data_IF_633365538149
#
_entry.id   IF_633365538149
#
_cell.length_a   1.000
_cell.length_b   1.000
_cell.length_c   1.000
_cell.angle_alpha   90.00
_cell.angle_beta   90.00
_cell.angle_gamma   90.00
#
_symmetry.space_group_name_H-M   'P 1'
#
loop_
_entity.id
_entity.type
_entity.pdbx_description
1 polymer ?
#
# COMPACT_ATOMS: atom_id res chain seq x y z
N UNK A 1 22.58 7.94 -13.54
CA UNK A 1 21.22 9.59 -13.72
C UNK A 1 20.69 9.65 -12.56
N UNK A 2 21.00 10.60 -11.05
CA UNK A 2 20.51 10.74 -10.37
C UNK A 2 19.50 11.34 -10.29
N UNK A 3 18.06 10.94 -10.07
CA UNK A 3 16.78 11.39 -10.13
C UNK A 3 16.10 11.83 -8.95
N UNK A 4 16.41 11.20 -7.82
CA UNK A 4 16.42 12.26 -6.34
C UNK A 4 17.00 13.99 -5.99
N UNK A 5 17.03 14.60 -6.96
CA UNK A 5 17.60 15.82 -6.69
C UNK A 5 16.30 17.45 -6.89
N UNK A 6 15.01 16.75 -6.15
CA UNK A 6 14.14 17.82 -6.01
C UNK A 6 13.30 16.83 -4.55
N UNK A 7 13.54 17.32 -2.93
CA UNK A 7 12.79 16.45 -2.24
C UNK A 7 11.46 16.46 -2.75
N UNK A 8 11.58 14.70 -2.98
CA UNK A 8 10.06 14.38 -3.02
C UNK A 8 9.06 13.76 -1.57
N UNK A 9 8.00 14.60 -1.03
CA UNK A 9 7.53 14.55 -0.17
C UNK A 9 7.29 12.69 0.16
N UNK A 10 8.05 12.32 1.83
CA UNK A 10 7.90 10.69 1.63
C UNK A 10 7.25 11.21 2.80
N UNK A 11 5.87 10.36 2.84
CA UNK A 11 4.56 9.88 3.94
C UNK A 11 5.30 8.92 5.03
N UNK A 12 5.69 9.46 6.14
CA UNK A 12 6.13 8.71 7.23
C UNK A 12 4.63 8.59 8.39
N UNK A 13 3.85 8.98 8.09
CA UNK A 13 2.55 8.99 8.90
C UNK A 13 1.11 9.71 8.24
N UNK A 14 0.39 9.07 8.39
CA UNK A 14 -1.06 9.92 8.35
C UNK A 14 -2.15 9.34 7.16
N UNK A 15 -3.27 9.93 6.51
CA UNK A 15 -3.96 9.34 5.67
C UNK A 15 -3.44 9.83 4.18
N UNK A 16 -2.83 8.76 3.27
CA UNK A 16 -2.68 9.23 1.62
C UNK A 16 -3.06 8.04 1.40
N UNK A 17 -3.38 8.56 -0.19
CA UNK A 17 -3.66 7.76 -1.03
C UNK A 17 -2.18 6.32 -2.25
N UNK A 18 -3.00 5.59 -2.25
CA UNK A 18 -1.66 4.75 -2.31
C UNK A 18 -2.21 4.05 -4.01
N UNK A 19 -1.97 3.72 -4.64
CA UNK A 19 -1.68 2.62 -6.00
C UNK A 19 -1.86 1.90 -5.31
N UNK A 20 -2.14 0.61 -5.66
CA UNK A 20 -3.05 -0.38 -5.80
C UNK A 20 -3.15 -1.24 -6.73
N UNK A 21 -2.97 -2.96 -6.59
CA UNK A 21 -3.85 -4.25 -7.12
C UNK A 21 -4.14 -4.69 -6.52
N UNK A 22 -5.34 -5.73 -7.12
CA UNK A 22 -5.75 -6.69 -5.93
C UNK A 22 -5.39 -8.02 -6.47
N UNK A 23 -3.92 -8.34 -7.36
CA UNK A 23 -3.60 -9.83 -7.05
C UNK A 23 -3.29 -10.15 -6.53
N UNK A 24 -3.47 -10.19 -5.10
CA UNK A 24 -3.48 -10.99 -3.90
C UNK A 24 -5.10 -10.85 -3.05
N UNK A 25 -6.16 -10.18 -4.11
CA UNK A 25 -7.26 -10.51 -3.93
C UNK A 25 -7.49 -8.78 -3.67
N UNK A 26 -9.17 -8.69 -3.56
CA UNK A 26 -9.93 -7.56 -3.45
C UNK A 26 -9.46 -7.02 -1.96
N UNK A 27 -9.17 -5.45 -1.88
CA UNK A 27 -8.52 -4.70 -1.08
C UNK A 27 -10.20 -4.08 -0.26
N UNK A 28 -10.07 -4.14 1.29
CA UNK A 28 -11.33 -4.02 2.11
C UNK A 28 -11.25 -3.49 3.21
N UNK A 29 -11.67 -2.47 3.85
CA UNK A 29 -11.48 -1.27 4.93
C UNK A 29 -10.73 -2.32 5.76
N UNK A 30 -9.72 -1.73 6.73
CA UNK A 30 -8.99 -2.59 7.45
C UNK A 30 -8.17 -3.46 6.94
N UNK A 31 -8.21 -3.95 5.67
CA UNK A 31 -6.97 -4.95 5.49
C UNK A 31 -5.55 -4.29 5.25
N UNK A 32 -4.71 -5.30 5.76
CA UNK A 32 -3.12 -4.36 6.18
C UNK A 32 -2.60 -4.79 4.37
N UNK A 33 -1.63 -4.00 3.87
CA UNK A 33 -1.07 -3.53 2.66
C UNK A 33 0.29 -4.08 2.94
N UNK A 34 0.47 -4.45 1.94
CA UNK A 34 2.11 -5.17 1.09
C UNK A 34 2.87 -4.51 -0.23
N UNK A 35 3.54 -4.63 0.01
CA UNK A 35 4.40 -4.30 -1.88
C UNK A 35 3.93 -5.22 -2.45
N UNK A 36 3.65 -4.99 -3.47
CA UNK A 36 2.81 -5.87 -4.71
C UNK A 36 4.30 -6.50 -6.25
N UNK A 37 3.61 -7.89 -6.39
CA UNK A 37 4.66 -7.60 -7.73
C UNK A 37 4.47 -6.86 -9.02
N UNK A 38 3.85 -5.57 -9.02
CA UNK A 38 3.72 -4.77 -10.00
C UNK A 38 4.53 -3.24 -9.38
N UNK A 39 5.42 -3.19 -10.08
CA UNK A 39 6.09 -1.82 -9.30
C UNK A 39 5.34 0.10 -9.24
N UNK A 40 5.78 -0.03 -7.79
CA UNK A 40 4.59 1.03 -8.05
C UNK A 40 3.47 0.95 -7.31
N UNK A 41 2.94 -0.18 -6.90
CA UNK A 41 1.61 -0.67 -6.58
C UNK A 41 1.98 -1.47 -4.99
N UNK A 42 0.53 -1.05 -4.29
CA UNK A 42 0.81 -2.01 -2.96
C UNK A 42 -0.53 -3.15 -3.29
N UNK A 43 -0.43 -4.13 -2.91
CA UNK A 43 -1.27 -4.86 -2.71
C UNK A 43 -1.74 -5.42 -0.95
N UNK A 44 -3.10 -6.39 -1.20
CA UNK A 44 -3.51 -6.95 0.23
C UNK A 44 -2.24 -8.02 0.95
N UNK A 45 -1.78 -7.50 2.38
CA UNK A 45 -1.29 -8.42 2.89
C UNK A 45 -1.94 -9.99 3.12
N UNK A 46 -1.83 -10.54 2.24
CA UNK A 46 -2.78 -11.90 2.06
C UNK A 46 -1.58 -13.24 2.87
N UNK A 47 -1.04 -13.35 3.24
CA UNK A 47 -0.19 -14.59 3.87
C UNK A 47 0.62 -13.78 5.20
N UNK A 48 -0.15 -13.89 6.57
CA UNK A 48 0.25 -13.10 7.61
C UNK A 48 1.44 -13.99 8.16
N UNK A 49 2.17 -14.99 8.25
CA UNK A 49 3.46 -15.48 8.26
C UNK A 49 4.53 -14.40 7.84
N UNK A 50 4.03 -14.22 6.09
CA UNK A 50 5.24 -13.31 5.91
C UNK A 50 4.84 -11.78 6.03
N UNK A 51 3.80 -11.14 6.29
CA UNK A 51 3.66 -10.04 6.62
C UNK A 51 4.29 -8.93 7.64
N UNK A 52 5.12 -10.43 8.55
CA UNK A 52 5.38 -9.11 9.92
C UNK A 52 6.55 -8.70 9.20
N UNK A 53 7.06 -6.88 9.39
CA UNK A 53 7.63 -5.84 8.81
C UNK A 53 7.45 -5.74 7.26
N UNK A 54 6.72 -6.40 6.68
CA UNK A 54 6.11 -5.76 5.27
C UNK A 54 5.09 -5.21 5.18
N UNK A 55 4.24 -4.74 6.12
CA UNK A 55 3.07 -3.50 6.34
C UNK A 55 3.54 -2.39 6.04
N UNK A 56 3.45 -1.72 4.74
CA UNK A 56 2.83 -0.37 4.84
C UNK A 56 2.03 0.52 5.11
N UNK A 57 0.82 -0.09 5.84
CA UNK A 57 -0.49 0.28 6.26
C UNK A 57 -1.44 -0.32 5.98
N UNK A 58 -2.83 0.32 6.64
CA UNK A 58 -4.12 -0.28 6.72
C UNK A 58 -4.46 -0.01 5.87
N UNK A 59 -5.91 -0.22 4.95
CA UNK A 59 -6.65 0.19 3.68
C UNK A 59 -8.20 0.73 4.31
N UNK A 60 -7.97 2.18 4.21
CA UNK A 60 -9.39 3.13 4.93
C UNK A 60 -10.41 3.05 3.67
N UNK A 61 -10.23 2.78 2.12
CA UNK A 61 -11.50 2.38 1.37
C UNK A 61 -11.45 1.09 0.80
N UNK A 62 -12.11 0.89 0.03
CA UNK A 62 -12.20 -0.62 -0.92
C UNK A 62 -11.52 -0.77 -2.12
N UNK A 63 -11.40 -1.27 -2.78
CA UNK A 63 -10.81 -1.56 -4.29
C UNK A 63 -11.08 -3.18 -4.96
N UNK A 64 -12.52 -2.74 -5.61
CA UNK A 64 -12.76 -3.87 -6.65
C UNK A 64 -12.42 -4.12 -7.71
N UNK A 65 -11.82 -3.36 -8.38
CA UNK A 65 -11.17 -2.92 -9.54
C UNK A 65 -9.81 -3.68 -9.61
N UNK A 66 -9.57 -4.18 -10.51
CA UNK A 66 -7.58 -4.90 -11.10
C UNK A 66 -6.48 -3.64 -10.07
N UNK A 67 -6.90 -2.87 -10.65
CA UNK A 67 -6.07 -1.55 -9.86
C UNK A 67 -6.49 -0.34 -10.11
N UNK A 68 -6.28 0.51 -9.11
CA UNK A 68 -6.94 1.58 -8.60
C UNK A 68 -6.01 2.21 -7.64
N UNK A 69 -6.43 3.58 -6.88
CA UNK A 69 -6.26 4.27 -5.81
C UNK A 69 -7.06 4.06 -4.11
N UNK A 70 -6.41 3.43 -3.67
CA UNK A 70 -6.82 3.09 -2.27
C UNK A 70 -6.34 3.95 -0.91
N UNK A 71 -7.13 5.11 -0.20
CA UNK A 71 -7.07 5.45 0.73
C UNK A 71 -5.87 5.14 2.03
N UNK A 72 -4.70 5.21 2.37
CA UNK A 72 -4.54 4.32 3.15
C UNK A 72 -4.04 4.97 4.57
N UNK A 73 -4.05 4.14 6.00
CA UNK A 73 -3.56 5.03 7.18
C UNK A 73 -2.31 4.11 6.94
N UNK A 74 -0.88 5.11 6.82
CA UNK A 74 0.48 4.87 7.04
C UNK A 74 0.55 5.31 8.41
N UNK A 75 1.48 3.96 8.79
CA UNK A 75 2.07 4.00 10.50
C UNK A 75 3.37 3.43 10.20
N UNK A 76 4.12 3.52 10.77
CA UNK A 76 5.58 3.01 11.56
C UNK A 76 4.71 2.02 13.13
N UNK A 77 4.64 0.52 12.80
CA UNK A 77 4.33 0.42 13.71
C UNK A 77 6.03 -0.85 14.33
#
# INVERSE_FOLDING_TARGET
EDALEAGENVALSGRVYVNANTTAGAIEPGDLLTTSGVPGEAMKAADPERSRGAILGKAMTRLDEASGTVLVLVTLQ
#
